data_IF_984320269894
#
_entry.id   IF_984320269894
#
_cell.length_a   1.000
_cell.length_b   1.000
_cell.length_c   1.000
_cell.angle_alpha   90.00
_cell.angle_beta   90.00
_cell.angle_gamma   90.00
#
_symmetry.space_group_name_H-M   'P 1'
#
loop_
_entity.id
_entity.type
_entity.pdbx_description
1 polymer ?
#
# COMPACT_ATOMS: atom_id res chain seq x y z
N UNK A 1 9.68 19.49 13.57
CA UNK A 1 9.23 18.40 14.29
C UNK A 1 8.07 19.07 15.43
N UNK A 2 7.18 18.54 15.72
CA UNK A 2 6.37 18.73 16.78
C UNK A 2 6.88 17.94 18.03
N UNK A 3 6.50 18.88 19.12
CA UNK A 3 7.27 19.00 20.44
C UNK A 3 6.52 17.40 21.01
N UNK A 4 5.18 16.89 20.54
CA UNK A 4 5.01 15.87 20.89
C UNK A 4 5.74 14.25 20.78
N UNK A 5 6.40 14.62 19.83
CA UNK A 5 7.78 13.66 19.12
C UNK A 5 8.33 13.56 19.81
N UNK A 6 8.68 12.23 20.70
CA UNK A 6 10.45 12.07 21.08
C UNK A 6 11.18 10.75 19.78
N UNK A 7 11.73 11.34 19.25
CA UNK A 7 12.58 10.12 18.34
C UNK A 7 14.11 9.63 18.59
N UNK A 8 14.25 10.08 19.96
CA UNK A 8 15.37 9.60 20.39
C UNK A 8 15.77 8.53 20.51
N UNK A 9 14.88 7.72 20.61
CA UNK A 9 15.03 6.19 20.92
C UNK A 9 14.75 5.37 19.48
N UNK A 10 14.68 6.21 18.22
CA UNK A 10 14.66 5.91 17.06
C UNK A 10 15.58 4.92 16.69
N UNK A 11 15.24 3.60 16.01
CA UNK A 11 16.29 2.91 15.29
C UNK A 11 15.75 2.75 13.90
N UNK A 12 17.26 3.22 12.81
CA UNK A 12 16.55 3.33 11.61
C UNK A 12 16.76 1.76 10.71
N UNK A 13 15.96 1.65 9.91
CA UNK A 13 15.17 1.14 9.06
C UNK A 13 14.54 -0.64 9.96
N UNK A 14 14.24 0.12 11.10
CA UNK A 14 13.55 -1.19 12.45
C UNK A 14 12.45 -1.87 11.45
N UNK A 15 11.60 -1.27 10.48
CA UNK A 15 11.20 -2.12 9.80
C UNK A 15 11.45 -2.44 8.14
N UNK A 16 12.35 -2.06 7.63
CA UNK A 16 12.62 -1.79 6.38
C UNK A 16 12.68 -3.23 5.83
N UNK A 17 13.54 -4.29 6.25
CA UNK A 17 13.90 -5.68 5.92
C UNK A 17 12.39 -6.54 6.15
N UNK A 18 11.12 -5.96 6.35
CA UNK A 18 10.25 -6.41 5.98
C UNK A 18 9.63 -5.89 4.76
N UNK A 19 10.02 -5.43 4.61
CA UNK A 19 9.42 -4.80 3.08
C UNK A 19 10.42 -5.43 1.96
N UNK A 20 9.73 -6.50 0.52
CA UNK A 20 10.33 -6.68 -0.08
C UNK A 20 10.92 -5.66 -0.89
N UNK A 21 11.96 -5.93 -1.61
CA UNK A 21 12.46 -4.83 -2.74
C UNK A 21 11.12 -4.68 -3.54
N UNK A 22 11.24 -3.00 -4.04
CA UNK A 22 9.84 -3.29 -4.88
C UNK A 22 8.66 -2.93 -4.03
N UNK A 23 8.57 -3.44 -3.10
CA UNK A 23 6.90 -3.16 -2.27
C UNK A 23 6.87 -1.56 -1.88
N UNK A 24 5.91 -1.52 -1.79
CA UNK A 24 4.69 -0.19 -1.52
C UNK A 24 3.83 -0.53 -0.35
N UNK A 25 4.64 0.62 0.64
CA UNK A 25 3.72 0.54 2.12
C UNK A 25 2.74 1.46 1.11
N UNK A 26 1.51 1.03 1.62
CA UNK A 26 -0.18 1.38 1.25
C UNK A 26 -0.89 1.39 2.71
N UNK A 27 -1.32 2.71 3.41
CA UNK A 27 -2.27 3.14 4.22
C UNK A 27 -4.02 2.85 3.82
N UNK A 28 -4.10 2.01 4.47
CA UNK A 28 -5.93 1.67 4.20
C UNK A 28 -6.10 2.53 5.63
N UNK A 29 -7.89 2.97 4.29
CA UNK A 29 -8.79 3.48 5.13
C UNK A 29 -9.59 2.14 6.52
N UNK A 30 -9.73 2.84 7.77
CA UNK A 30 -10.25 2.59 9.00
C UNK A 30 -10.99 1.32 9.07
N UNK A 31 -12.02 1.42 8.09
CA UNK A 31 -13.24 0.66 7.55
C UNK A 31 -12.46 -0.21 6.96
N UNK A 32 -11.78 0.00 5.93
CA UNK A 32 -11.01 -1.15 4.46
C UNK A 32 -10.38 -2.14 5.28
N UNK A 33 -9.68 -1.41 6.76
CA UNK A 33 -8.94 -2.16 7.60
C UNK A 33 -9.52 -3.21 8.38
N UNK A 34 -10.78 -2.64 9.06
CA UNK A 34 -11.98 -3.25 9.57
C UNK A 34 -12.37 -4.65 9.17
N UNK A 35 -12.67 -3.98 7.79
CA UNK A 35 -13.22 -5.38 7.05
C UNK A 35 -12.78 -6.83 6.81
N UNK A 36 -11.17 -6.42 6.20
CA UNK A 36 -10.32 -7.51 5.62
C UNK A 36 -9.42 -7.69 6.71
N UNK A 37 -8.99 -7.59 7.82
CA UNK A 37 -7.97 -8.01 9.04
C UNK A 37 -6.83 -7.99 8.41
N UNK A 38 -6.07 -8.31 7.81
CA UNK A 38 -4.58 -8.62 7.33
C UNK A 38 -4.70 -8.29 5.95
N UNK A 39 -2.85 -8.13 5.41
CA UNK A 39 -2.59 -7.59 4.13
C UNK A 39 -2.99 -8.74 3.08
N UNK A 40 -2.59 -10.45 3.40
CA UNK A 40 -3.11 -11.43 2.89
C UNK A 40 -4.72 -11.81 2.04
N UNK A 41 -5.48 -11.15 2.54
CA UNK A 41 -6.92 -10.98 2.41
C UNK A 41 -6.83 -10.23 1.17
N UNK A 42 -6.43 -9.04 1.93
CA UNK A 42 -6.66 -7.49 0.63
C UNK A 42 -6.07 -7.85 -0.53
N UNK A 43 -4.71 -8.43 -0.54
CA UNK A 43 -4.15 -8.60 -1.47
C UNK A 43 -4.62 -9.76 -2.85
N UNK A 44 -5.18 -10.93 -1.98
CA UNK A 44 -5.98 -11.78 -2.56
C UNK A 44 -7.38 -11.56 -3.60
N UNK A 45 -8.47 -10.61 -2.83
CA UNK A 45 -9.04 -9.85 -3.19
C UNK A 45 -9.23 -8.98 -4.04
N UNK A 46 -7.93 -8.23 -4.28
CA UNK A 46 -7.15 -7.13 -4.86
C UNK A 46 -6.99 -8.17 -6.57
N UNK A 47 -6.48 -8.76 -6.22
CA UNK A 47 -6.01 -9.89 -7.50
C UNK A 47 -7.20 -10.54 -8.24
N UNK A 48 -8.33 -10.82 -7.27
CA UNK A 48 -9.65 -11.45 -8.16
C UNK A 48 -9.85 -10.12 -8.73
N UNK A 49 -10.09 -9.13 -8.53
CA UNK A 49 -11.11 -7.75 -8.87
C UNK A 49 -10.12 -7.54 -10.27
N UNK A 50 -8.57 -7.23 -10.21
CA UNK A 50 -7.95 -7.34 -11.57
C UNK A 50 -8.20 -8.04 -12.66
N UNK A 51 -8.05 -9.43 -12.46
CA UNK A 51 -8.89 -10.28 -13.64
C UNK A 51 -9.89 -10.48 -14.02
N UNK A 52 -11.06 -9.89 -13.42
CA UNK A 52 -12.42 -9.82 -13.81
C UNK A 52 -12.38 -7.83 -14.59
N UNK A 53 -11.87 -6.94 -14.35
CA UNK A 53 -12.02 -5.91 -14.91
C UNK A 53 -10.64 -5.97 -15.96
N UNK A 54 -11.29 -5.45 -17.28
CA UNK A 54 -10.62 -5.31 -18.52
C UNK A 54 -9.93 -4.58 -18.34
N UNK A 55 -8.47 -4.96 -19.12
CA UNK A 55 -7.28 -4.05 -19.81
C UNK A 55 -7.60 -2.40 -19.40
N UNK A 56 -7.01 -1.57 -18.75
CA UNK A 56 -7.17 -0.17 -18.88
C UNK A 56 -7.33 -0.02 -20.55
N UNK A 57 -7.97 0.62 -21.27
CA UNK A 57 -7.55 0.82 -22.51
C UNK A 57 -6.33 1.71 -22.73
N UNK A 58 -5.38 1.53 -23.55
CA UNK A 58 -4.48 2.67 -23.52
C UNK A 58 -4.69 4.29 -23.62
N UNK A 59 -4.15 4.86 -22.69
CA UNK A 59 -4.47 6.59 -22.32
C UNK A 59 -3.87 6.37 -23.58
N UNK A 60 -4.58 7.36 -24.90
CA UNK A 60 -3.97 7.97 -25.41
C UNK A 60 -3.28 9.17 -25.41
N UNK A 61 -2.14 8.79 -24.90
CA UNK A 61 -1.12 10.36 -24.77
C UNK A 61 -1.03 11.24 -26.18
N UNK A 62 -2.54 12.46 -26.05
CA UNK A 62 -2.68 13.10 -26.81
C UNK A 62 -1.21 14.30 -27.24
N UNK A 63 -0.45 13.72 -27.95
CA UNK A 63 0.51 14.47 -28.87
C UNK A 63 -0.13 15.89 -28.99
N UNK A 64 0.19 16.91 -28.53
CA UNK A 64 -0.15 18.30 -29.02
C UNK A 64 1.01 18.56 -29.29
#
# INVERSE_FOLDING_TARGET
MRAEYDFSHGVRGKYASRLKPGGMLVVLDPDIAEAFGDAKTVNRTLRALLKAIPPRPPTSRRTA
#
